data_IF_827502258956
#
_entry.id   IF_827502258956
#
_cell.length_a   1.000
_cell.length_b   1.000
_cell.length_c   1.000
_cell.angle_alpha   90.00
_cell.angle_beta   90.00
_cell.angle_gamma   90.00
#
_symmetry.space_group_name_H-M   'P 1'
#
loop_
_entity.id
_entity.type
_entity.pdbx_description
1 polymer ?
#
# COMPACT_ATOMS: atom_id res chain seq x y z
N UNK A 1 5.61 -15.76 20.40
CA UNK A 1 4.32 -14.85 19.47
C UNK A 1 4.51 -13.65 19.32
N UNK A 2 4.18 -12.45 17.87
CA UNK A 2 4.63 -11.10 18.41
C UNK A 2 3.59 -10.39 18.86
N UNK A 3 3.90 -9.25 19.36
CA UNK A 3 2.48 -8.55 20.92
C UNK A 3 2.42 -7.49 19.56
N UNK A 4 2.47 -7.10 18.58
CA UNK A 4 1.69 -5.89 17.81
C UNK A 4 0.80 -6.96 16.74
N UNK A 5 0.24 -5.42 15.87
CA UNK A 5 -1.04 -6.20 15.77
C UNK A 5 -1.12 -6.86 14.19
N UNK A 6 0.54 -6.49 13.21
CA UNK A 6 0.96 -7.47 12.18
C UNK A 6 1.14 -8.53 12.51
N UNK A 7 0.04 -9.85 12.42
CA UNK A 7 0.39 -11.10 12.55
C UNK A 7 1.72 -11.90 11.08
N UNK A 8 1.05 -11.58 10.42
CA UNK A 8 1.29 -12.21 8.90
C UNK A 8 2.93 -12.12 8.51
N UNK A 9 3.47 -13.53 8.82
CA UNK A 9 5.04 -13.50 8.35
C UNK A 9 5.86 -12.92 7.61
N UNK A 10 5.36 -12.91 6.64
CA UNK A 10 5.34 -12.42 5.02
C UNK A 10 5.69 -10.64 5.19
N UNK A 11 4.71 -10.24 5.83
CA UNK A 11 4.42 -8.40 5.64
C UNK A 11 5.05 -7.85 7.10
N UNK A 12 5.60 -9.27 8.08
CA UNK A 12 6.73 -8.74 9.08
C UNK A 12 7.94 -8.95 8.17
N UNK A 13 8.20 -9.34 7.96
CA UNK A 13 9.56 -10.06 7.05
C UNK A 13 9.43 -8.52 6.59
N UNK A 14 8.99 -7.89 5.51
CA UNK A 14 8.92 -6.98 4.45
C UNK A 14 9.34 -6.18 5.10
N UNK A 15 8.22 -5.30 6.82
CA UNK A 15 8.46 -3.96 6.78
C UNK A 15 10.26 -4.33 7.83
N UNK A 16 10.25 -5.41 8.59
CA UNK A 16 11.41 -5.15 9.06
C UNK A 16 12.62 -5.14 7.57
N UNK A 17 12.53 -5.62 7.03
CA UNK A 17 13.61 -5.32 5.31
C UNK A 17 13.67 -4.07 4.95
N UNK A 18 12.58 -2.99 5.31
CA UNK A 18 12.81 -2.08 4.34
C UNK A 18 13.95 -1.10 5.01
N UNK A 19 14.72 -0.32 3.87
CA UNK A 19 15.82 0.67 4.49
C UNK A 19 15.20 1.43 4.15
N UNK A 20 15.41 2.97 4.02
CA UNK A 20 15.27 4.24 3.78
C UNK A 20 14.50 4.36 2.27
N UNK A 21 13.87 4.95 2.08
CA UNK A 21 13.31 5.37 0.72
C UNK A 21 12.41 4.01 -0.14
N UNK A 22 12.50 2.86 0.47
CA UNK A 22 12.39 1.79 -0.09
C UNK A 22 10.55 2.03 -0.28
N UNK A 23 10.02 1.49 -1.25
CA UNK A 23 8.64 1.63 -1.81
C UNK A 23 7.79 0.20 -1.38
N UNK A 24 6.56 0.20 -1.08
CA UNK A 24 5.61 -0.77 -0.44
C UNK A 24 4.12 -0.38 -1.32
N UNK A 25 3.71 -1.19 -2.08
CA UNK A 25 2.64 -0.93 -2.31
C UNK A 25 1.06 -1.60 -1.81
N UNK A 26 0.07 -0.94 -1.14
CA UNK A 26 -1.07 -1.72 -1.18
C UNK A 26 -1.73 -1.50 -2.10
N UNK A 27 -2.66 -3.04 -2.75
CA UNK A 27 -3.44 -2.88 -3.84
C UNK A 27 -4.66 -3.35 -3.90
N UNK A 28 -5.61 -3.05 -4.82
CA UNK A 28 -7.13 -3.44 -4.62
C UNK A 28 -6.35 -5.14 -5.48
N UNK A 29 -7.47 -5.70 -5.67
CA UNK A 29 -7.48 -7.10 -6.18
C UNK A 29 -6.97 -7.34 -7.31
N UNK A 30 -7.32 -6.20 -8.15
CA UNK A 30 -7.42 -6.44 -9.44
C UNK A 30 -6.07 -5.47 -10.42
N UNK A 31 -5.19 -4.80 -9.63
CA UNK A 31 -4.02 -4.55 -10.09
C UNK A 31 -2.70 -5.09 -10.55
N UNK A 32 -2.71 -5.16 -11.81
CA UNK A 32 -1.82 -5.60 -12.48
C UNK A 32 -0.25 -5.22 -11.93
N UNK A 33 0.06 -6.51 -11.28
CA UNK A 33 1.76 -6.65 -11.26
C UNK A 33 2.79 -6.84 -12.29
N UNK A 34 3.56 -6.03 -12.71
CA UNK A 34 4.98 -6.23 -13.02
C UNK A 34 5.59 -7.16 -13.54
N UNK A 35 6.30 -7.99 -14.49
CA UNK A 35 6.70 -9.27 -14.18
C UNK A 35 8.18 -8.67 -13.06
N UNK A 36 8.70 -9.93 -12.18
CA UNK A 36 9.98 -10.20 -11.37
C UNK A 36 9.38 -8.82 -9.85
N UNK A 37 7.95 -8.20 -9.90
CA UNK A 37 7.75 -7.71 -8.38
C UNK A 37 7.07 -8.11 -7.59
N UNK A 38 7.76 -8.73 -6.87
CA UNK A 38 7.27 -9.73 -5.36
C UNK A 38 5.78 -9.59 -5.21
N UNK A 39 5.00 -10.03 -5.26
CA UNK A 39 3.46 -10.41 -4.60
C UNK A 39 3.19 -10.86 -3.32
N UNK A 40 2.79 -10.33 -2.25
CA UNK A 40 2.09 -11.04 -0.97
C UNK A 40 0.67 -10.79 -1.01
N UNK A 41 -0.16 -12.24 -1.48
CA UNK A 41 -1.39 -11.81 -1.92
C UNK A 41 -1.92 -11.99 -0.58
N UNK A 42 -2.91 -11.09 -0.30
CA UNK A 42 -4.26 -11.41 1.06
C UNK A 42 -5.07 -11.66 0.76
N UNK A 43 -5.34 -11.44 -0.42
CA UNK A 43 -6.94 -11.81 -1.55
C UNK A 43 -7.56 -13.01 -0.84
N UNK A 44 -8.31 -13.06 0.34
CA UNK A 44 -9.25 -13.95 0.37
C UNK A 44 -10.53 -14.37 -0.02
N UNK A 45 -11.24 -13.04 -0.27
CA UNK A 45 -12.88 -12.85 -0.92
C UNK A 45 -12.60 -11.63 -1.13
N UNK A 46 -13.87 -11.25 -1.95
CA UNK A 46 -14.12 -9.91 -2.42
C UNK A 46 -14.07 -8.81 -0.87
N UNK A 47 -13.54 -8.23 -1.14
CA UNK A 47 -13.61 -7.00 0.26
C UNK A 47 -12.58 -7.26 0.91
N UNK A 48 -12.59 -8.65 1.37
CA UNK A 48 -11.52 -9.37 2.63
C UNK A 48 -10.09 -9.84 2.53
N UNK A 49 -9.05 -9.14 2.92
CA UNK A 49 -9.08 -8.01 3.94
C UNK A 49 -9.08 -6.96 2.86
N UNK A 50 -9.90 -6.13 3.67
CA UNK A 50 -9.95 -4.42 2.52
C UNK A 50 -8.92 -3.86 2.75
N UNK A 51 -8.71 -2.60 1.88
CA UNK A 51 -7.73 -2.05 1.51
C UNK A 51 -7.23 -1.19 2.65
N UNK A 52 -8.33 -0.90 3.41
CA UNK A 52 -8.15 0.04 4.98
C UNK A 52 -7.23 -1.08 5.81
N UNK A 53 -7.98 -2.32 5.91
CA UNK A 53 -7.14 -3.44 7.22
C UNK A 53 -6.18 -3.29 6.84
N UNK A 54 -5.77 -3.56 5.18
CA UNK A 54 -3.99 -3.73 4.95
C UNK A 54 -3.24 -2.23 5.53
N UNK A 55 -3.77 -1.07 4.84
CA UNK A 55 -3.37 -0.10 5.02
C UNK A 55 -2.67 -0.40 6.56
N UNK A 56 -3.88 -0.03 7.56
CA UNK A 56 -3.84 0.21 8.52
C UNK A 56 -2.49 -0.39 9.57
N UNK A 57 -3.20 -2.10 8.97
CA UNK A 57 -1.85 -3.07 9.68
C UNK A 57 -0.56 -2.59 9.36
N UNK A 58 0.02 -2.35 7.94
CA UNK A 58 1.23 -1.94 7.88
C UNK A 58 1.97 -0.60 8.23
N UNK A 59 0.73 0.44 8.42
CA UNK A 59 1.26 1.58 9.14
C UNK A 59 1.36 1.33 10.85
N UNK A 60 0.74 0.20 11.43
CA UNK A 60 1.18 -0.01 12.63
C UNK A 60 2.21 -0.39 12.82
N UNK A 61 3.40 -0.67 11.97
CA UNK A 61 4.38 -1.39 11.97
C UNK A 61 5.46 -0.23 11.38
N UNK A 62 4.89 0.33 9.84
CA UNK A 62 5.89 0.83 8.71
C UNK A 62 5.90 2.41 9.21
N UNK A 63 7.01 3.05 9.52
CA UNK A 63 7.61 4.60 9.56
C UNK A 63 7.17 4.69 7.52
N UNK A 64 6.62 6.02 7.39
CA UNK A 64 6.02 6.33 6.40
C UNK A 64 6.03 7.66 5.92
N UNK A 65 7.11 8.08 4.95
CA UNK A 65 7.72 9.35 4.48
C UNK A 65 7.09 10.24 3.68
N UNK A 66 6.12 9.35 2.96
CA UNK A 66 5.53 9.70 1.49
C UNK A 66 4.97 8.96 0.92
N UNK A 67 3.92 9.09 0.10
CA UNK A 67 2.93 8.33 -0.33
C UNK A 67 2.19 8.86 -1.60
N UNK A 68 2.16 7.84 -2.68
CA UNK A 68 1.58 7.91 -3.86
C UNK A 68 0.21 7.39 -4.45
N UNK A 69 -0.70 8.22 -5.07
CA UNK A 69 -1.89 7.41 -5.60
C UNK A 69 -2.06 7.47 -6.98
N UNK A 70 -3.06 7.23 -7.75
CA UNK A 70 -3.20 7.29 -8.73
C UNK A 70 -4.30 8.45 -8.59
N UNK A 71 -4.31 9.18 -9.83
CA UNK A 71 -5.23 11.02 -10.10
C UNK A 71 -6.81 9.81 -10.01
N UNK A 72 -6.81 9.29 -11.00
CA UNK A 72 -7.96 8.51 -11.31
C UNK A 72 -8.96 8.05 -9.60
N UNK A 73 -7.81 7.73 -8.72
CA UNK A 73 -8.58 7.77 -7.30
C UNK A 73 -9.70 8.19 -6.60
N UNK A 74 -8.92 10.10 -6.76
CA UNK A 74 -9.72 11.17 -6.36
C UNK A 74 -10.83 11.57 -7.39
N UNK A 75 -11.06 10.94 -8.68
CA UNK A 75 -12.21 10.90 -9.26
C UNK A 75 -13.07 9.94 -9.03
N UNK A 76 -12.60 8.88 -8.89
CA UNK A 76 -13.86 7.54 -8.67
C UNK A 76 -13.65 6.95 -7.09
N UNK A 77 -13.19 7.71 -6.49
CA UNK A 77 -13.26 6.88 -4.68
C UNK A 77 -12.77 8.23 -3.99
N UNK A 78 -13.47 9.40 -4.01
CA UNK A 78 -12.83 10.41 -3.61
C UNK A 78 -12.37 10.30 -1.79
N UNK A 79 -13.40 9.17 -1.16
CA UNK A 79 -13.59 8.77 0.10
C UNK A 79 -12.49 7.69 0.62
N UNK A 80 -11.67 6.87 -0.27
CA UNK A 80 -10.23 6.93 -0.40
C UNK A 80 -8.98 7.54 -0.08
N UNK A 81 -8.92 8.60 -0.84
CA UNK A 81 -8.13 9.52 -0.72
C UNK A 81 -8.23 10.28 0.56
N UNK A 82 -9.61 10.64 0.91
CA UNK A 82 -9.40 11.03 2.54
C UNK A 82 -9.51 10.14 3.57
N UNK A 83 -9.17 8.69 3.48
CA UNK A 83 -8.83 7.90 4.22
C UNK A 83 -7.40 7.75 4.27
N UNK A 84 -6.84 8.03 3.11
CA UNK A 84 -4.68 8.19 2.88
C UNK A 84 -4.86 9.65 3.71
N UNK A 85 -4.94 10.42 3.65
CA UNK A 85 -4.99 11.65 4.33
C UNK A 85 -5.10 11.43 6.03
N UNK A 86 -6.37 10.53 6.27
CA UNK A 86 -6.38 10.52 7.37
C UNK A 86 -5.72 9.40 8.13
N UNK A 87 -5.15 8.46 7.57
CA UNK A 87 -4.13 7.79 7.76
C UNK A 87 -2.89 7.77 7.87
N UNK A 88 -2.16 8.81 7.09
CA UNK A 88 -1.09 9.28 7.17
C UNK A 88 -0.70 10.93 7.62
N UNK A 89 -1.42 11.17 8.58
CA UNK A 89 -1.24 12.87 9.33
C UNK A 89 -0.07 13.32 8.46
N UNK A 90 0.32 14.67 8.72
CA UNK A 90 1.42 15.22 7.59
C UNK A 90 2.28 14.62 6.85
N UNK A 91 1.65 13.21 5.96
CA UNK A 91 2.99 12.72 5.40
C UNK A 91 2.24 13.23 4.10
N UNK A 92 3.15 13.58 2.86
CA UNK A 92 3.36 14.30 1.94
C UNK A 92 2.60 12.74 0.78
N UNK A 93 1.37 13.39 0.50
CA UNK A 93 0.66 12.78 -0.71
C UNK A 93 0.16 13.15 -1.80
N UNK A 94 1.13 12.62 -2.57
CA UNK A 94 0.74 13.33 -4.48
C UNK A 94 0.53 12.09 -5.14
N UNK A 95 -0.19 12.43 -6.48
CA UNK A 95 -1.01 11.97 -7.31
C UNK A 95 -0.17 11.57 -8.64
N UNK A 96 -0.25 10.64 -9.20
CA UNK A 96 0.69 10.75 -10.70
C UNK A 96 -1.11 9.74 -11.53
N UNK A 97 -0.89 9.94 -13.07
CA UNK A 97 -1.71 8.85 -13.31
C UNK A 97 -1.77 7.64 -12.96
N UNK A 98 -2.96 6.81 -13.50
CA UNK A 98 -2.51 5.46 -13.52
C UNK A 98 -1.42 4.70 -13.84
N UNK A 99 -1.53 4.45 -15.64
CA UNK A 99 -0.44 3.99 -16.23
C UNK A 99 0.92 4.38 -15.60
N UNK A 100 1.08 5.03 -15.40
CA UNK A 100 2.14 5.84 -14.43
C UNK A 100 2.46 4.66 -13.23
N UNK A 101 1.04 4.72 -12.67
CA UNK A 101 1.34 4.42 -11.21
C UNK A 101 1.64 2.72 -11.29
N UNK A 102 0.96 2.36 -12.46
CA UNK A 102 1.33 0.43 -12.69
C UNK A 102 2.48 0.43 -12.87
N UNK A 103 3.54 1.17 -13.77
CA UNK A 103 4.71 1.10 -14.22
C UNK A 103 5.68 0.78 -13.25
N UNK A 104 5.47 2.21 -12.09
CA UNK A 104 6.17 2.57 -10.91
C UNK A 104 6.21 1.57 -9.75
N UNK A 105 5.12 0.61 -9.86
CA UNK A 105 5.07 -0.52 -8.81
C UNK A 105 6.01 -1.45 -8.95
N UNK A 106 6.66 -1.47 -10.51
CA UNK A 106 8.04 -2.25 -10.76
C UNK A 106 9.20 -1.93 -9.90
N UNK A 107 9.09 -0.63 -9.14
CA UNK A 107 10.32 -0.49 -8.10
C UNK A 107 9.64 -0.90 -7.11
N UNK A 108 8.83 -1.37 -6.72
CA UNK A 108 8.84 -1.94 -5.35
C UNK A 108 9.77 -3.18 -4.31
N UNK A 109 9.37 -3.08 -3.58
CA UNK A 109 10.00 -3.96 -2.51
C UNK A 109 9.07 -5.24 -2.56
N UNK A 110 8.02 -4.75 -2.72
CA UNK A 110 6.53 -5.32 -2.89
C UNK A 110 5.36 -5.03 -3.12
N UNK A 111 4.36 -5.54 -4.31
CA UNK A 111 2.91 -5.11 -3.87
C UNK A 111 2.15 -6.02 -2.86
N UNK A 112 1.34 -5.82 -1.81
CA UNK A 112 0.57 -6.49 -1.07
C UNK A 112 -0.75 -6.05 -1.69
N UNK A 113 -1.24 -7.46 -2.17
CA UNK A 113 -2.92 -7.40 -2.72
C UNK A 113 -3.64 -7.62 -2.01
N UNK A 114 -4.74 -6.58 -1.91
CA UNK A 114 -5.75 -6.94 -0.43
C UNK A 114 -6.78 -7.38 -1.44
N UNK A 115 -8.30 -7.68 -0.53
CA UNK A 115 -8.90 -8.02 -1.09
C UNK A 115 -10.57 -7.15 -1.63
N UNK A 116 -9.56 -5.88 -1.92
CA UNK A 116 -10.50 -4.68 -2.02
C UNK A 116 -11.14 -5.10 -3.72
N UNK A 117 -12.06 -4.31 -3.83
CA UNK A 117 -12.39 -4.35 -5.25
C UNK A 117 -13.38 -2.81 -5.79
N UNK A 118 -12.85 -2.08 -4.97
CA UNK A 118 -13.15 -0.52 -5.49
C UNK A 118 -12.28 -0.07 -6.46
N UNK A 119 -12.46 0.57 -7.49
CA UNK A 119 -11.34 0.91 -8.70
C UNK A 119 -10.17 1.79 -7.97
N UNK A 120 -9.00 1.46 -8.23
CA UNK A 120 -8.37 2.29 -7.94
C UNK A 120 -7.84 2.57 -6.55
N UNK A 121 -8.03 1.72 -5.34
CA UNK A 121 -8.17 1.36 -4.38
C UNK A 121 -6.50 0.89 -4.43
N UNK A 122 -5.23 1.90 -4.26
CA UNK A 122 -3.63 1.38 -4.88
C UNK A 122 -3.08 2.78 -4.31
N UNK A 123 -2.05 2.33 -3.44
CA UNK A 123 -1.48 3.12 -2.38
C UNK A 123 0.37 2.88 -2.48
N UNK A 124 1.00 3.56 -2.92
CA UNK A 124 2.77 2.97 -3.00
C UNK A 124 2.49 4.04 -1.55
N UNK A 125 3.42 3.49 -0.54
CA UNK A 125 4.07 4.26 0.54
C UNK A 125 5.83 3.60 0.47
N UNK A 126 6.67 4.75 1.09
CA UNK A 126 7.68 4.98 0.99
C UNK A 126 8.06 5.51 2.13
N UNK A 127 9.21 4.42 2.85
CA UNK A 127 9.87 4.08 3.79
C UNK A 127 10.68 5.48 4.48
N UNK A 128 10.02 5.80 5.54
CA UNK A 128 10.56 6.76 6.40
C UNK A 128 11.70 6.08 7.35
N UNK A 129 12.52 6.80 8.24
CA UNK A 129 13.30 6.03 9.48
C UNK A 129 12.67 6.79 10.45
N UNK A 130 12.70 6.31 11.58
CA UNK A 130 12.53 6.28 12.62
C UNK A 130 13.25 7.13 13.94
N UNK A 131 14.53 7.68 13.31
CA UNK A 131 15.21 8.61 13.87
C UNK A 131 15.88 9.54 13.53
#
# INVERSE_FOLDING_TARGET
>A
MKKTPLLHAELSRLVASLGHGDAVVVADAGLPVPPGTPVIDLALTRGVPSFAQVLHTLLSEMQVERAEHATEMLAHSPQLVALLRQALPGVPLSALDHASFKQRCGTARAVVRSGECTPYANVMLFAGVVF
#
